data_IF_458818586903
#
_entry.id   IF_458818586903
#
_cell.length_a   1.000
_cell.length_b   1.000
_cell.length_c   1.000
_cell.angle_alpha   90.00
_cell.angle_beta   90.00
_cell.angle_gamma   90.00
#
_symmetry.space_group_name_H-M   'P 1'
#
loop_
_entity.id
_entity.type
_entity.pdbx_description
1 polymer ?
#
# COMPACT_ATOMS: atom_id res chain seq x y z
N UNK A 1 -29.67 -43.57 44.64
CA UNK A 1 -28.18 -42.96 44.12
C UNK A 1 -27.91 -42.74 42.75
N UNK A 2 -29.05 -41.47 41.93
CA UNK A 2 -28.75 -41.42 41.10
C UNK A 2 -29.53 -40.16 40.40
N UNK A 3 -28.93 -38.83 40.88
CA UNK A 3 -30.05 -38.00 41.02
C UNK A 3 -29.11 -36.45 41.17
N UNK A 4 -27.48 -36.86 41.51
CA UNK A 4 -26.63 -35.84 42.03
C UNK A 4 -25.73 -35.63 40.67
N UNK A 5 -25.77 -35.67 39.71
CA UNK A 5 -24.56 -36.22 38.74
C UNK A 5 -24.62 -35.06 37.68
N UNK A 6 -26.37 -35.13 37.55
CA UNK A 6 -26.76 -34.28 36.13
C UNK A 6 -26.67 -32.88 36.28
N UNK A 7 -26.42 -32.20 37.79
CA UNK A 7 -26.62 -30.94 37.47
C UNK A 7 -25.37 -30.31 37.89
N UNK A 8 -23.94 -31.00 37.94
CA UNK A 8 -22.60 -30.22 37.69
C UNK A 8 -22.56 -30.00 36.40
N UNK A 9 -22.72 -30.96 35.76
CA UNK A 9 -22.53 -30.68 34.26
C UNK A 9 -23.19 -29.59 33.11
N UNK A 10 -24.00 -29.34 33.58
CA UNK A 10 -25.10 -27.98 32.91
C UNK A 10 -24.49 -26.51 33.67
N UNK A 11 -23.78 -26.51 34.26
CA UNK A 11 -23.32 -25.30 35.13
C UNK A 11 -21.60 -25.26 34.68
N UNK A 12 -21.10 -26.30 34.23
CA UNK A 12 -19.80 -26.14 33.44
C UNK A 12 -20.02 -25.88 31.89
N UNK A 13 -21.31 -26.31 31.44
CA UNK A 13 -20.90 -25.87 29.73
C UNK A 13 -21.44 -24.25 29.94
N UNK A 14 -21.93 -23.79 30.57
CA UNK A 14 -22.61 -22.33 30.23
C UNK A 14 -21.52 -21.20 30.93
N UNK A 15 -20.72 -21.75 31.64
CA UNK A 15 -19.36 -20.54 31.75
C UNK A 15 -18.15 -20.98 30.67
N UNK A 16 -18.52 -22.19 30.24
CA UNK A 16 -17.17 -22.12 28.85
C UNK A 16 -18.16 -21.58 27.36
N UNK A 17 -19.29 -21.16 27.36
CA UNK A 17 -19.73 -20.92 26.69
C UNK A 17 -19.66 -18.94 26.97
N UNK A 18 -19.79 -18.22 27.29
CA UNK A 18 -19.87 -16.75 27.78
C UNK A 18 -18.17 -16.46 27.89
N UNK A 19 -16.65 -16.85 27.77
CA UNK A 19 -15.72 -16.58 28.25
C UNK A 19 -15.36 -17.04 26.47
N UNK A 20 -16.17 -17.46 25.89
CA UNK A 20 -15.31 -17.97 23.96
C UNK A 20 -14.88 -16.62 23.18
N UNK A 21 -16.25 -15.42 23.07
CA UNK A 21 -16.36 -14.21 22.04
C UNK A 21 -15.44 -13.20 21.91
N UNK A 22 -14.61 -12.90 23.14
CA UNK A 22 -13.44 -11.83 22.85
C UNK A 22 -12.09 -12.19 21.88
N UNK A 23 -12.87 -13.09 20.80
CA UNK A 23 -12.06 -13.70 19.70
C UNK A 23 -11.57 -11.94 19.28
N UNK A 24 -10.40 -11.17 19.48
CA UNK A 24 -9.85 -10.48 19.41
C UNK A 24 -9.77 -10.79 17.35
N UNK A 25 -10.90 -9.60 16.85
CA UNK A 25 -10.54 -9.69 15.36
C UNK A 25 -9.94 -8.87 15.63
N UNK A 26 -8.55 -9.01 14.88
CA UNK A 26 -7.97 -8.04 13.77
C UNK A 26 -8.85 -7.89 12.92
N UNK A 27 -9.45 -6.62 12.23
CA UNK A 27 -10.82 -6.56 11.31
C UNK A 27 -9.62 -6.36 10.27
N UNK A 28 -9.64 -7.25 9.42
CA UNK A 28 -8.97 -7.65 7.96
C UNK A 28 -10.02 -6.34 7.08
N UNK A 29 -10.66 -5.32 7.70
CA UNK A 29 -11.24 -4.29 6.26
C UNK A 29 -10.49 -3.19 6.11
N UNK A 30 -11.27 -2.89 5.05
CA UNK A 30 -11.18 -1.37 4.81
C UNK A 30 -11.46 0.04 5.97
N UNK A 31 -10.84 1.01 6.10
CA UNK A 31 -11.59 2.03 6.68
C UNK A 31 -12.75 2.24 6.25
N UNK A 32 -13.78 2.36 7.31
CA UNK A 32 -15.00 2.97 6.45
C UNK A 32 -15.23 4.24 6.13
N UNK A 33 -16.12 4.71 5.15
CA UNK A 33 -16.02 6.06 4.91
C UNK A 33 -16.00 6.69 6.38
N UNK A 34 -16.75 7.40 7.07
CA UNK A 34 -16.70 7.63 8.06
C UNK A 34 -15.13 8.39 8.40
N UNK A 35 -14.59 6.64 8.80
CA UNK A 35 -13.45 7.15 8.85
C UNK A 35 -11.95 7.41 8.08
N UNK A 36 -12.27 7.41 6.83
CA UNK A 36 -11.72 7.96 5.83
C UNK A 36 -11.94 9.54 5.71
N UNK A 37 -12.94 9.65 5.64
CA UNK A 37 -13.01 11.37 5.79
C UNK A 37 -12.37 11.98 7.08
N UNK A 38 -12.76 11.51 8.12
CA UNK A 38 -11.53 12.17 9.47
C UNK A 38 -10.12 11.65 8.80
N UNK A 39 -9.65 10.63 8.45
CA UNK A 39 -8.40 10.53 7.96
C UNK A 39 -7.67 11.61 6.93
N UNK A 40 -8.55 11.99 5.89
CA UNK A 40 -8.55 12.94 4.88
C UNK A 40 -8.75 14.36 5.96
N UNK A 41 -9.13 15.07 6.83
CA UNK A 41 -9.16 16.21 7.34
C UNK A 41 -7.29 15.67 7.94
N UNK A 42 -7.61 14.78 8.97
CA UNK A 42 -6.05 14.86 9.59
C UNK A 42 -5.03 14.94 8.75
N UNK A 43 -5.25 14.42 7.46
CA UNK A 43 -3.72 13.89 6.55
C UNK A 43 -3.53 15.83 5.79
N UNK A 44 -4.42 16.64 5.80
CA UNK A 44 -4.66 17.67 5.14
C UNK A 44 -3.87 18.26 6.65
N UNK A 45 -4.32 17.69 7.53
CA UNK A 45 -3.06 19.02 8.28
C UNK A 45 -2.05 18.74 9.03
N UNK A 46 -1.70 17.77 8.46
CA UNK A 46 -0.03 16.97 8.98
C UNK A 46 0.51 16.87 7.48
N UNK A 47 0.07 17.62 5.85
CA UNK A 47 0.77 18.03 5.56
C UNK A 47 1.60 19.63 5.38
N UNK A 48 1.08 19.87 6.32
CA UNK A 48 1.55 21.31 6.78
C UNK A 48 2.94 21.34 7.38
N UNK A 49 2.66 20.59 8.71
CA UNK A 49 3.96 19.78 8.88
C UNK A 49 5.03 19.26 8.16
N UNK A 50 4.74 18.16 7.08
CA UNK A 50 5.65 17.54 6.41
C UNK A 50 6.55 18.70 5.65
N UNK A 51 6.03 20.02 5.04
CA UNK A 51 6.71 20.69 4.43
C UNK A 51 8.49 21.35 3.98
N UNK A 52 9.17 20.83 5.29
CA UNK A 52 10.25 21.46 5.93
C UNK A 52 11.24 20.69 5.17
N UNK A 53 11.26 19.91 4.80
CA UNK A 53 12.34 18.29 4.41
C UNK A 53 13.22 17.53 3.09
N UNK A 54 12.42 17.60 2.11
CA UNK A 54 12.55 16.93 0.98
C UNK A 54 13.37 17.67 -0.23
N UNK A 55 14.16 17.92 -0.68
CA UNK A 55 14.52 18.97 -1.48
C UNK A 55 14.70 18.03 -3.11
N UNK A 56 13.47 18.11 -3.74
CA UNK A 56 12.99 17.56 -5.31
C UNK A 56 14.06 17.81 -6.07
N UNK A 57 14.50 16.90 -6.39
CA UNK A 57 15.45 17.05 -8.11
C UNK A 57 14.23 17.51 -8.75
N UNK A 58 14.30 19.04 -9.62
CA UNK A 58 13.46 19.31 -10.38
C UNK A 58 13.57 18.71 -12.20
N UNK A 59 14.65 17.42 -12.33
CA UNK A 59 14.87 16.88 -13.49
C UNK A 59 13.70 15.81 -13.38
N UNK A 60 13.72 15.34 -12.33
CA UNK A 60 12.82 13.80 -11.67
C UNK A 60 11.59 14.17 -11.51
N UNK A 61 11.02 15.35 -11.20
CA UNK A 61 9.74 16.12 -11.47
C UNK A 61 9.00 16.32 -12.48
N UNK A 62 10.19 16.91 -13.72
CA UNK A 62 9.31 17.02 -14.61
C UNK A 62 9.38 15.89 -15.57
N UNK A 63 10.32 15.04 -15.61
CA UNK A 63 9.88 13.46 -15.95
C UNK A 63 8.73 12.81 -15.90
N UNK A 64 8.54 13.04 -14.08
CA UNK A 64 7.26 12.59 -13.67
C UNK A 64 6.16 13.50 -14.36
N UNK A 65 5.99 14.69 -14.55
CA UNK A 65 5.07 15.98 -15.10
C UNK A 65 5.09 15.20 -16.51
N UNK A 66 5.92 15.00 -17.22
CA UNK A 66 5.47 14.55 -18.63
C UNK A 66 4.68 13.35 -18.77
N UNK A 67 5.47 12.28 -17.80
CA UNK A 67 5.20 11.09 -18.03
C UNK A 67 3.26 11.07 -17.29
N UNK A 68 2.92 11.59 -16.31
CA UNK A 68 1.51 12.03 -15.95
C UNK A 68 0.85 12.45 -17.02
N UNK A 69 1.46 13.56 -17.58
CA UNK A 69 0.50 14.28 -18.69
C UNK A 69 0.28 13.20 -20.17
N UNK A 70 1.12 12.38 -20.61
CA UNK A 70 1.06 11.29 -21.50
C UNK A 70 0.03 10.45 -21.07
N UNK A 71 -0.18 9.66 -19.71
CA UNK A 71 -0.65 9.08 -19.08
C UNK A 71 -2.57 9.34 -18.78
N UNK A 72 -2.51 10.96 -18.54
CA UNK A 72 -3.95 11.36 -18.24
C UNK A 72 -5.06 11.46 -19.69
N UNK A 73 -4.23 11.08 -20.85
CA UNK A 73 -5.08 10.92 -22.08
C UNK A 73 -5.43 9.41 -22.25
N UNK A 74 -5.41 8.49 -21.70
CA UNK A 74 -5.60 7.54 -21.09
C UNK A 74 -6.36 6.75 -20.07
N UNK A 75 -5.48 6.84 -18.93
CA UNK A 75 -6.10 6.41 -17.60
C UNK A 75 -6.48 7.93 -16.81
N UNK A 76 -6.74 8.98 -17.07
CA UNK A 76 -6.76 10.24 -16.03
C UNK A 76 -6.95 9.95 -14.40
N UNK A 77 -7.51 8.97 -13.98
CA UNK A 77 -7.98 8.31 -13.04
C UNK A 77 -7.13 7.80 -12.49
N UNK A 78 -5.77 7.39 -12.28
CA UNK A 78 -4.74 6.97 -12.02
C UNK A 78 -3.54 7.80 -11.98
N UNK A 79 -3.36 8.63 -12.50
CA UNK A 79 -2.49 9.88 -12.87
C UNK A 79 -2.07 10.39 -11.54
N UNK A 80 -3.02 11.16 -10.50
CA UNK A 80 -2.59 11.32 -9.76
C UNK A 80 -1.67 11.09 -8.76
N UNK A 81 -1.71 9.60 -8.67
CA UNK A 81 -1.47 8.76 -7.79
C UNK A 81 0.13 7.84 -8.59
N UNK A 82 0.45 8.53 -9.58
CA UNK A 82 1.44 7.89 -10.71
C UNK A 82 2.97 8.49 -10.08
N UNK A 83 3.62 7.84 -9.25
CA UNK A 83 5.06 8.34 -9.12
C UNK A 83 5.86 7.61 -8.20
N UNK A 84 7.02 8.00 -7.55
CA UNK A 84 8.05 7.60 -6.23
C UNK A 84 7.37 8.17 -5.06
N UNK A 85 7.05 7.67 -3.92
CA UNK A 85 6.87 8.16 -2.83
C UNK A 85 7.94 7.97 -1.74
N UNK A 86 8.01 8.46 -0.87
CA UNK A 86 8.83 8.50 0.15
C UNK A 86 8.52 8.91 1.87
N UNK A 87 8.57 8.03 2.36
CA UNK A 87 8.90 8.22 4.39
C UNK A 87 10.14 8.01 4.57
N UNK A 88 10.21 8.40 6.27
CA UNK A 88 11.74 8.20 6.50
C UNK A 88 12.14 6.90 6.43
N UNK A 89 11.58 5.44 5.98
CA UNK A 89 11.76 4.30 6.81
C UNK A 89 11.33 3.73 5.27
N UNK A 90 10.49 3.91 4.68
CA UNK A 90 9.87 3.22 3.53
C UNK A 90 9.41 3.89 2.03
N UNK A 91 8.98 3.25 0.89
CA UNK A 91 9.00 4.18 0.10
C UNK A 91 7.77 2.87 -0.73
N UNK A 92 6.59 3.90 -1.56
CA UNK A 92 5.39 3.91 -2.05
C UNK A 92 5.70 4.01 -3.91
N UNK A 93 5.95 2.96 -4.86
CA UNK A 93 6.19 3.04 -6.28
C UNK A 93 4.71 2.68 -6.59
N UNK A 94 4.31 3.58 -7.56
CA UNK A 94 2.83 3.35 -8.00
C UNK A 94 3.23 3.98 -9.78
N UNK A 95 2.68 2.73 -10.39
CA UNK A 95 2.99 2.72 -11.70
C UNK A 95 1.66 2.43 -12.44
N UNK A 96 1.78 2.75 -13.32
CA UNK A 96 -0.03 2.42 -14.28
C UNK A 96 0.08 1.16 -15.00
N UNK A 97 -0.98 0.40 -14.79
CA UNK A 97 -1.08 -0.85 -15.92
C UNK A 97 -1.70 -0.66 -17.17
N UNK A 98 -1.72 -1.68 -17.82
CA UNK A 98 -2.44 -1.79 -18.98
C UNK A 98 -3.69 -2.07 -19.08
N UNK A 99 -4.57 -2.35 -17.87
CA UNK A 99 -5.80 -2.45 -17.37
C UNK A 99 -6.11 -0.88 -16.96
N UNK A 100 -7.65 -0.49 -17.22
CA UNK A 100 -7.53 0.73 -16.86
C UNK A 100 -8.38 0.73 -15.67
N UNK A 101 -8.10 1.99 -14.68
CA UNK A 101 -8.64 1.81 -13.56
C UNK A 101 -7.39 1.22 -12.41
N UNK A 102 -6.44 0.88 -13.20
CA UNK A 102 -5.40 -0.15 -12.26
C UNK A 102 -4.01 0.11 -12.23
N UNK A 103 -3.25 -0.06 -11.00
CA UNK A 103 -2.03 0.33 -10.38
C UNK A 103 -1.64 -0.62 -10.04
N UNK A 104 0.06 -0.50 -10.51
CA UNK A 104 0.86 -1.64 -9.49
C UNK A 104 1.35 -0.77 -8.43
N UNK A 105 1.69 -1.37 -6.94
CA UNK A 105 2.26 -1.05 -6.00
C UNK A 105 3.45 -1.36 -5.64
N UNK A 106 4.45 -0.81 -6.01
CA UNK A 106 5.71 -1.12 -4.88
C UNK A 106 6.26 -0.94 -3.81
N UNK A 107 6.03 -1.45 -2.21
CA UNK A 107 6.18 -1.27 -1.30
C UNK A 107 7.30 -1.48 -0.81
N UNK A 108 8.17 -0.72 -0.15
CA UNK A 108 9.36 -0.97 0.51
C UNK A 108 9.64 -0.22 1.65
N UNK A 109 10.20 -0.81 2.94
CA UNK A 109 10.17 -0.81 3.99
C UNK A 109 11.19 -1.35 4.60
N UNK A 110 11.66 -0.72 5.58
CA UNK A 110 12.90 -1.66 6.59
C UNK A 110 12.69 -2.34 7.31
N UNK A 111 12.16 -4.27 6.79
CA UNK A 111 12.30 -5.39 7.23
C UNK A 111 13.65 -6.24 7.23
N UNK A 112 13.04 -7.10 8.36
CA UNK A 112 14.51 -8.20 8.36
C UNK A 112 15.02 -8.83 6.76
N UNK A 113 16.55 -8.63 7.01
CA UNK A 113 17.26 -9.10 6.15
C UNK A 113 17.30 -10.84 5.90
N UNK A 114 17.06 -11.89 4.92
CA UNK A 114 16.60 -13.04 4.92
C UNK A 114 15.37 -13.73 4.94
N UNK A 115 14.53 -13.29 4.92
CA UNK A 115 13.30 -13.73 4.95
C UNK A 115 13.41 -14.68 3.84
N UNK A 116 12.05 -15.77 4.18
CA UNK A 116 11.37 -16.98 2.76
C UNK A 116 10.62 -15.88 1.75
N UNK A 117 10.46 -14.86 1.72
CA UNK A 117 9.00 -14.46 0.98
C UNK A 117 9.66 -12.63 0.68
N UNK A 118 9.21 -12.13 -0.35
CA UNK A 118 9.89 -10.69 -0.85
C UNK A 118 9.38 -9.79 0.41
N UNK A 119 8.54 -9.79 0.76
CA UNK A 119 7.57 -9.52 2.19
C UNK A 119 8.66 -8.63 3.24
N UNK A 120 9.38 -10.40 3.57
CA UNK A 120 10.40 -10.48 4.42
C UNK A 120 11.57 -10.08 4.37
N UNK A 121 11.47 -9.74 2.84
CA UNK A 121 12.95 -9.09 2.79
C UNK A 121 12.71 -7.50 2.93
N UNK A 122 11.53 -7.16 2.86
CA UNK A 122 10.93 -5.70 3.09
C UNK A 122 10.01 -5.19 1.52
N UNK A 123 10.11 -5.82 0.95
CA UNK A 123 9.18 -5.66 -0.30
C UNK A 123 8.23 -5.87 -0.72
N UNK A 124 7.19 -5.65 -0.38
CA UNK A 124 5.68 -5.85 -0.63
C UNK A 124 5.31 -5.54 -2.43
N UNK A 125 4.73 -6.32 -3.18
CA UNK A 125 3.90 -6.23 -4.47
C UNK A 125 2.39 -6.21 -4.55
N UNK A 126 1.57 -5.12 -4.86
CA UNK A 126 0.74 -5.33 -4.65
C UNK A 126 -0.27 -4.43 -5.84
N UNK A 127 -1.43 -5.26 -6.40
CA UNK A 127 -2.36 -4.23 -7.33
C UNK A 127 -3.31 -3.49 -6.72
N UNK A 128 -3.56 -2.47 -7.01
CA UNK A 128 -4.70 -1.61 -6.97
C UNK A 128 -5.67 -1.27 -8.13
N UNK A 129 -6.75 -1.04 -7.30
CA UNK A 129 -8.00 -0.50 -8.26
C UNK A 129 -8.64 1.23 -8.13
N UNK A 130 -8.40 1.77 -9.03
CA UNK A 130 -8.62 3.28 -8.61
C UNK A 130 -10.07 3.25 -8.71
N UNK A 131 -10.68 3.79 -7.51
CA UNK A 131 -12.23 4.52 -8.01
C UNK A 131 -12.40 5.29 -7.33
N UNK A 132 -13.69 6.45 -7.30
CA UNK A 132 -13.98 7.58 -6.42
C UNK A 132 -12.53 8.48 -5.59
N UNK A 133 -11.27 9.05 -6.52
CA UNK A 133 -10.38 9.37 -6.18
C UNK A 133 -9.12 8.85 -5.30
N UNK A 134 -9.57 7.01 -4.96
CA UNK A 134 -8.69 6.50 -4.13
C UNK A 134 -8.20 5.02 -4.94
N UNK A 135 -7.09 4.48 -4.37
CA UNK A 135 -6.66 3.22 -4.78
C UNK A 135 -7.08 2.59 -3.87
N UNK A 136 -7.65 1.27 -3.78
CA UNK A 136 -8.22 0.38 -3.06
C UNK A 136 -7.07 -1.12 -3.30
N UNK A 137 -6.34 -1.15 -2.38
CA UNK A 137 -5.74 -2.57 -2.64
C UNK A 137 -6.41 -4.06 -2.07
N UNK A 138 -5.94 -5.06 -2.71
CA UNK A 138 -6.27 -6.59 -2.18
C UNK A 138 -5.93 -6.74 -0.54
N UNK A 139 -5.04 -5.99 -0.09
CA UNK A 139 -4.58 -6.33 1.64
C UNK A 139 -5.23 -5.19 2.21
N UNK A 140 -6.50 -4.73 2.00
CA UNK A 140 -7.16 -3.67 2.75
C UNK A 140 -6.47 -2.44 2.68
N UNK A 141 -6.15 -1.54 2.33
CA UNK A 141 -5.32 -0.16 2.02
C UNK A 141 -5.89 0.33 1.40
N UNK A 142 -6.39 1.80 1.86
CA UNK A 142 -7.22 2.72 0.94
C UNK A 142 -5.77 3.81 0.79
N UNK A 143 -5.55 3.91 -0.46
CA UNK A 143 -4.50 5.59 -0.77
C UNK A 143 -5.66 6.66 -1.13
N UNK A 144 -4.78 8.08 -0.51
CA UNK A 144 -5.40 8.58 -0.63
C UNK A 144 -4.76 9.89 -0.99
N UNK A 145 -5.12 11.00 -1.68
CA UNK A 145 -3.73 11.95 -2.59
C UNK A 145 -4.47 13.45 -2.66
N UNK A 146 -2.91 13.92 -2.29
CA UNK A 146 -3.48 15.04 -1.97
C UNK A 146 -1.96 16.16 -2.36
N UNK A 147 -2.45 16.81 -3.39
CA UNK A 147 -1.07 17.64 -4.40
C UNK A 147 0.22 16.39 -4.18
N UNK A 148 1.47 16.65 -4.21
CA UNK A 148 2.42 16.09 -3.72
C UNK A 148 2.32 14.70 -2.73
N UNK A 149 1.45 14.64 -1.90
CA UNK A 149 1.37 13.95 -1.05
C UNK A 149 0.57 12.65 -0.96
N UNK A 150 1.11 11.45 -0.36
CA UNK A 150 0.01 10.52 -0.79
C UNK A 150 -0.31 10.19 1.02
N UNK A 151 -0.96 9.88 0.86
CA UNK A 151 -1.56 8.93 2.34
C UNK A 151 -2.04 7.47 2.07
N UNK A 152 -1.58 6.40 3.04
CA UNK A 152 -1.51 5.40 2.93
C UNK A 152 -2.35 5.13 4.26
N UNK A 153 -3.85 4.46 4.08
CA UNK A 153 -4.68 4.51 5.38
C UNK A 153 -4.97 2.50 5.55
N UNK A 154 -5.02 2.24 6.44
CA UNK A 154 -5.58 0.97 6.81
C UNK A 154 -6.06 0.91 8.19
N UNK A 155 -6.74 -0.25 8.70
CA UNK A 155 -7.24 -0.94 10.20
C UNK A 155 -6.22 -1.68 10.30
N UNK A 156 -6.15 -1.22 12.09
CA UNK A 156 -4.86 -1.78 12.50
C UNK A 156 -5.42 -2.17 13.86
N UNK A 157 -5.89 -3.19 14.58
CA UNK A 157 -6.35 -3.34 16.07
C UNK A 157 -7.89 -2.43 15.72
N UNK A 158 -8.30 -2.83 15.03
CA UNK A 158 -9.58 -1.90 14.48
C UNK A 158 -9.61 -0.57 14.77
N UNK A 159 -8.79 -0.02 14.85
CA UNK A 159 -8.23 1.36 14.62
C UNK A 159 -8.35 1.94 13.57
N UNK A 160 -9.00 2.62 12.39
CA UNK A 160 -8.23 3.60 11.68
C UNK A 160 -6.80 4.25 11.56
N UNK A 161 -6.27 3.97 10.85
CA UNK A 161 -4.92 4.58 10.22
C UNK A 161 -4.28 5.05 9.62
N UNK A 162 -3.27 6.43 9.39
CA UNK A 162 -2.58 6.85 8.12
C UNK A 162 -1.75 6.84 8.22
N UNK A 163 -0.68 6.75 7.18
CA UNK A 163 0.79 6.73 7.39
C UNK A 163 0.43 8.08 6.07
N UNK A 164 1.49 8.63 5.83
CA UNK A 164 1.82 10.07 5.16
C UNK A 164 3.47 9.85 4.54
N UNK A 165 3.52 9.92 2.99
CA UNK A 165 4.39 10.02 2.20
C UNK A 165 4.59 11.49 1.29
N UNK A 166 5.97 11.53 0.40
CA UNK A 166 6.05 13.15 0.40
C UNK A 166 6.39 12.25 -1.44
N UNK A 167 5.86 13.19 -2.48
CA UNK A 167 6.55 12.68 -3.63
C UNK A 167 7.78 13.25 -3.99
N UNK A 168 8.52 12.39 -4.72
CA UNK A 168 10.45 12.35 -4.51
C UNK A 168 10.48 12.13 -6.18
N UNK A 169 9.49 11.86 -7.02
CA UNK A 169 10.04 12.28 -8.36
C UNK A 169 9.31 11.10 -9.49
N UNK A 170 10.51 10.58 -10.25
CA UNK A 170 10.06 9.96 -11.61
C UNK A 170 10.17 8.35 -11.48
N UNK A 171 9.58 7.36 -12.06
CA UNK A 171 9.16 5.74 -11.75
C UNK A 171 10.59 5.36 -12.95
N UNK A 172 11.15 4.35 -12.62
CA UNK A 172 12.11 3.71 -12.93
C UNK A 172 11.22 2.46 -12.72
N UNK A 173 11.13 1.24 -14.04
CA UNK A 173 10.56 -0.15 -14.02
C UNK A 173 12.06 -0.75 -12.67
N UNK A 174 11.19 -1.93 -12.46
CA UNK A 174 11.57 -2.66 -11.61
C UNK A 174 12.63 -3.61 -12.77
N UNK A 175 13.93 -3.90 -12.46
CA UNK A 175 14.59 -4.42 -13.05
C UNK A 175 16.12 -5.40 -12.20
N UNK A 176 16.81 -6.75 -12.92
CA UNK A 176 17.70 -7.64 -11.90
C UNK A 176 18.85 -6.48 -11.38
N UNK A 177 19.13 -5.78 -12.23
CA UNK A 177 20.09 -4.32 -11.38
C UNK A 177 19.18 -3.48 -10.53
N UNK A 178 17.80 -3.36 -10.45
CA UNK A 178 16.85 -2.02 -9.98
C UNK A 178 15.82 -2.42 -9.22
N UNK A 179 15.78 -2.77 -8.41
CA UNK A 179 14.21 -2.33 -7.77
C UNK A 179 14.60 -1.36 -6.43
N UNK A 180 13.28 -0.17 -7.30
CA UNK A 180 13.00 0.98 -6.17
C UNK A 180 13.15 1.24 -5.18
N UNK A 181 14.03 2.30 -4.62
CA UNK A 181 14.15 2.24 -2.74
C UNK A 181 14.88 1.54 -1.86
N UNK A 182 15.40 0.40 -2.76
CA UNK A 182 16.38 -0.53 -1.98
C UNK A 182 17.92 -1.03 -2.68
N UNK A 183 18.31 -1.41 -1.89
CA UNK A 183 20.06 -1.25 -2.30
C UNK A 183 20.31 -3.03 -3.01
N UNK A 184 19.92 -3.09 -4.10
CA UNK A 184 19.80 -4.62 -4.94
C UNK A 184 20.66 -5.10 -4.34
N UNK A 185 21.97 -4.95 -4.14
CA UNK A 185 23.31 -6.11 -3.66
C UNK A 185 22.33 -6.92 -1.97
N UNK A 186 21.86 -6.28 -1.40
CA UNK A 186 21.09 -7.13 -0.15
C UNK A 186 20.08 -7.93 -0.86
N UNK A 187 19.41 -8.34 -1.87
CA UNK A 187 18.24 -8.68 -2.45
C UNK A 187 18.80 -10.03 -2.69
N UNK A 188 18.26 -11.20 -2.13
CA UNK A 188 18.17 -12.62 -3.08
C UNK A 188 17.63 -11.95 -4.25
N UNK A 189 18.54 -13.30 -5.58
CA UNK A 189 17.63 -12.53 -6.88
C UNK A 189 16.55 -13.61 -7.41
N UNK A 190 16.21 -14.46 -6.78
CA UNK A 190 14.82 -14.98 -6.37
C UNK A 190 13.58 -13.71 -6.24
N UNK A 191 13.95 -12.47 -5.02
CA UNK A 191 12.95 -11.88 -4.61
C UNK A 191 13.01 -10.85 -6.11
N UNK A 192 13.59 -10.68 -6.54
CA UNK A 192 13.88 -9.33 -7.37
C UNK A 192 13.14 -10.26 -8.54
N UNK A 193 13.34 -11.30 -9.18
CA UNK A 193 12.86 -11.98 -10.31
C UNK A 193 11.47 -12.36 -9.79
N UNK A 194 11.22 -12.55 -8.45
CA UNK A 194 9.67 -12.41 -8.22
C UNK A 194 8.69 -11.47 -8.71
N UNK A 195 9.49 -9.85 -8.13
CA UNK A 195 8.58 -8.92 -8.01
C UNK A 195 8.66 -8.77 -9.72
N UNK A 196 9.49 -8.70 -11.19
CA UNK A 196 9.81 -8.00 -11.71
C UNK A 196 8.72 -9.06 -12.36
N UNK A 197 8.28 -10.88 -11.99
CA UNK A 197 7.65 -11.07 -12.66
C UNK A 197 6.32 -11.00 -12.55
N UNK A 198 5.34 -9.99 -10.92
CA UNK A 198 4.47 -9.97 -11.08
C UNK A 198 4.31 -8.88 -11.25
N UNK A 199 4.97 -7.67 -11.52
CA UNK A 199 5.14 -6.26 -12.24
C UNK A 199 4.36 -6.78 -13.71
N UNK A 200 5.36 -7.44 -14.47
CA UNK A 200 5.26 -8.05 -15.66
C UNK A 200 3.52 -8.41 -16.09
N UNK A 201 3.53 -9.39 -15.18
CA UNK A 201 2.03 -10.07 -15.16
C UNK A 201 0.84 -9.33 -15.22
N UNK A 202 0.69 -8.11 -13.96
CA UNK A 202 -0.22 -7.40 -13.47
C UNK A 202 -0.14 -6.23 -14.85
N UNK A 203 0.67 -6.57 -16.12
CA UNK A 203 0.83 -5.65 -16.68
C UNK A 203 1.34 -4.00 -16.54
N UNK A 204 2.13 -3.61 -15.80
CA UNK A 204 2.30 -2.79 -14.93
C UNK A 204 3.62 -2.00 -16.15
N UNK A 205 3.69 -0.95 -15.73
CA UNK A 205 4.99 -0.42 -17.01
C UNK A 205 5.11 0.99 -16.37
N UNK A 206 6.36 1.21 -16.34
CA UNK A 206 7.02 2.52 -16.52
C UNK A 206 7.37 3.54 -17.49
N UNK A 207 6.87 3.20 -18.72
CA UNK A 207 7.12 3.62 -19.99
C UNK A 207 5.85 4.70 -20.87
N UNK A 208 6.02 5.08 -21.39
CA UNK A 208 4.49 5.98 -21.97
C UNK A 208 3.80 4.96 -22.17
N UNK A 209 2.53 5.52 -22.58
CA UNK A 209 1.79 4.85 -23.02
C UNK A 209 1.92 4.56 -24.35
N UNK A 210 1.55 3.09 -24.98
CA UNK A 210 1.15 2.60 -26.67
C UNK A 210 0.43 3.64 -26.70
N UNK A 211 0.82 3.99 -27.93
CA UNK A 211 0.16 5.44 -28.91
C UNK A 211 -0.94 4.34 -29.54
N UNK A 212 -1.94 3.48 -29.34
CA UNK A 212 -3.02 2.98 -29.86
C UNK A 212 -4.06 3.82 -30.39
#
# INVERSE_FOLDING_TARGET
>A
MKGRSLLGLIMSLTILCTCSLAVFANSDRYPTDAELKKLRLDFEKQIDSFQKTSRKDTSEINQLRAFRSAWSKVDPGVVPFLGAYRALEEGKFIYPSNTKGRVCIIDTYLMGRGGSTAESNGILFTVGSVSNGTIRTTNNHVFIQKGDYLGDTYVQKDEARLYGYNLIGSLKPPSVTHIPGFNINYLPDWVKQEIIQKFKEAGCTASLPNRR
#
